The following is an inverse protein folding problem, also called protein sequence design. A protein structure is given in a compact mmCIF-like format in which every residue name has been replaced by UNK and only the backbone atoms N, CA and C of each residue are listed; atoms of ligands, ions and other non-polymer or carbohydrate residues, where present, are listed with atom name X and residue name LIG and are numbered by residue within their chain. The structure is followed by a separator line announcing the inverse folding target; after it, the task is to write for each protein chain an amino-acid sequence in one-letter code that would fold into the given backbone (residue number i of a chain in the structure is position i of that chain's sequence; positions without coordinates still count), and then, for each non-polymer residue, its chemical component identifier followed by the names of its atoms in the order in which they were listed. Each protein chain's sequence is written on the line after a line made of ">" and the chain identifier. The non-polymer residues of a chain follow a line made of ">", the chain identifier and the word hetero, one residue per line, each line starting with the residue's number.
data_IF_841748527951
#
_entry.id   IF_841748527951
#
_cell.length_a   1.000
_cell.length_b   1.000
_cell.length_c   1.000
_cell.angle_alpha   90.00
_cell.angle_beta   90.00
_cell.angle_gamma   90.00
#
_symmetry.space_group_name_H-M   'P 1'
#
loop_
_entity.id
_entity.type
_entity.pdbx_description
1 polymer ?
#
# COMPACT_ATOMS: atom_id res chain seq x y z
N UNK A 1 -26.11 5.78 -7.45
CA UNK A 1 -25.39 4.38 -7.20
C UNK A 1 -23.97 4.84 -6.00
N UNK A 2 -23.71 4.39 -4.78
CA UNK A 2 -23.21 5.05 -3.53
C UNK A 2 -21.50 5.22 -4.01
N UNK A 3 -21.29 6.55 -3.54
CA UNK A 3 -19.72 7.34 -4.08
C UNK A 3 -18.78 6.54 -3.11
N UNK A 4 -19.28 5.90 -2.42
CA UNK A 4 -18.46 5.23 -1.21
C UNK A 4 -17.73 4.05 -2.07
N UNK A 5 -18.38 3.77 -3.46
CA UNK A 5 -17.65 2.47 -4.06
C UNK A 5 -16.61 2.88 -4.92
N UNK A 6 -17.07 4.16 -5.57
CA UNK A 6 -15.74 4.54 -5.93
C UNK A 6 -14.15 5.39 -5.46
N UNK A 7 -14.53 5.81 -4.14
CA UNK A 7 -13.99 6.01 -3.50
C UNK A 7 -12.62 4.59 -2.82
N UNK A 8 -13.63 3.62 -2.66
CA UNK A 8 -12.99 2.64 -2.45
C UNK A 8 -11.94 1.53 -3.62
N UNK A 9 -12.88 1.66 -4.42
CA UNK A 9 -12.22 1.42 -6.30
C UNK A 9 -10.70 2.40 -6.28
N UNK A 10 -10.77 2.94 -5.92
CA UNK A 10 -9.64 4.28 -6.19
C UNK A 10 -8.23 4.04 -4.83
N UNK A 11 -8.81 3.52 -3.82
CA UNK A 11 -7.39 3.35 -2.70
C UNK A 11 -7.43 1.99 -3.09
N UNK A 12 -7.96 0.99 -3.27
CA UNK A 12 -7.50 -0.21 -4.09
C UNK A 12 -6.54 -0.20 -5.11
N UNK A 13 -6.67 0.18 -6.26
CA UNK A 13 -6.41 1.04 -7.91
C UNK A 13 -5.02 1.51 -6.79
N UNK A 14 -5.03 2.52 -6.06
CA UNK A 14 -3.53 3.13 -6.14
C UNK A 14 -2.56 2.20 -4.85
N UNK A 15 -3.54 1.50 -4.45
CA UNK A 15 -2.22 0.06 -3.55
C UNK A 15 -2.01 -0.91 -4.39
N UNK A 16 -2.57 -1.58 -5.30
CA UNK A 16 -2.06 -1.88 -5.92
C UNK A 16 -1.48 -1.49 -7.26
N UNK A 17 -0.78 -0.38 -7.46
CA UNK A 17 0.02 0.46 -8.12
C UNK A 17 1.29 0.63 -7.38
N UNK A 18 1.20 1.10 -6.07
CA UNK A 18 2.22 1.07 -5.33
C UNK A 18 3.39 -0.28 -5.07
N UNK A 19 4.88 0.13 -5.72
CA UNK A 19 5.75 -1.14 -5.74
C UNK A 19 6.40 -1.44 -4.12
N UNK A 20 6.43 -2.27 -3.67
CA UNK A 20 7.64 -3.00 -2.49
C UNK A 20 8.89 -2.51 -2.48
N UNK A 21 8.97 -1.42 -1.69
CA UNK A 21 10.79 -0.96 -1.48
C UNK A 21 11.89 -1.92 -1.86
N UNK A 22 12.93 -1.88 -2.14
CA UNK A 22 12.93 -1.00 -2.92
C UNK A 22 12.85 0.09 -3.81
N UNK A 23 12.08 -0.99 -4.82
CA UNK A 23 11.27 0.11 -6.27
C UNK A 23 10.86 0.98 -5.49
N UNK A 24 10.20 1.66 -6.47
CA UNK A 24 9.71 3.35 -6.64
C UNK A 24 8.37 3.92 -7.04
N UNK A 25 7.14 4.05 -6.79
CA UNK A 25 6.64 5.11 -8.09
C UNK A 25 6.86 6.57 -8.03
N UNK A 26 6.54 7.43 -8.96
CA UNK A 26 7.02 8.76 -8.44
C UNK A 26 4.94 9.36 -9.05
N UNK A 27 4.79 10.39 -8.40
CA UNK A 27 3.46 10.54 -8.56
C UNK A 27 2.79 10.88 -10.07
N UNK A 28 3.58 11.35 -10.91
CA UNK A 28 3.57 11.76 -12.43
C UNK A 28 3.27 10.59 -12.90
N UNK A 29 3.72 9.31 -12.46
CA UNK A 29 3.98 8.12 -13.17
C UNK A 29 2.74 7.17 -12.85
N UNK A 30 2.12 7.14 -11.69
CA UNK A 30 0.75 6.56 -11.00
C UNK A 30 -0.57 7.58 -11.60
N UNK A 31 -0.08 8.79 -11.41
CA UNK A 31 -1.55 9.25 -12.52
C UNK A 31 -1.65 8.66 -13.90
N UNK A 32 -0.37 8.80 -14.71
CA UNK A 32 -0.75 8.01 -15.71
C UNK A 32 -1.21 6.77 -15.57
N UNK A 33 -0.60 6.22 -14.53
CA UNK A 33 -1.24 4.39 -14.82
C UNK A 33 -2.58 4.26 -14.04
N UNK A 34 -2.76 5.67 -13.76
CA UNK A 34 -4.41 5.46 -13.04
C UNK A 34 -5.29 6.17 -14.14
N UNK A 35 -5.02 7.12 -14.84
CA UNK A 35 -5.55 7.09 -15.97
C UNK A 35 -5.92 6.15 -16.88
N UNK A 36 -4.40 5.13 -17.63
CA UNK A 36 -4.80 4.33 -18.39
C UNK A 36 -5.69 2.95 -17.63
N UNK A 37 -6.44 3.10 -16.22
CA UNK A 37 -7.30 2.61 -15.73
C UNK A 37 -8.66 3.16 -15.55
N UNK A 38 -8.70 4.54 -16.37
CA UNK A 38 -10.10 5.16 -16.72
C UNK A 38 -10.39 6.18 -15.81
N UNK A 39 -9.28 6.27 -14.39
CA UNK A 39 -9.17 7.60 -13.35
C UNK A 39 -8.78 8.17 -14.08
N UNK A 40 -9.19 9.89 -13.47
CA UNK A 40 -8.53 11.05 -13.90
C UNK A 40 -8.72 11.65 -12.67
N UNK A 41 -7.30 12.28 -11.87
CA UNK A 41 -7.37 12.26 -10.36
C UNK A 41 -6.22 13.70 -10.84
N UNK A 42 -5.99 14.40 -9.87
CA UNK A 42 -4.66 15.60 -9.85
C UNK A 42 -3.82 15.39 -9.02
N UNK A 43 -2.66 15.76 -9.39
CA UNK A 43 -1.70 15.28 -8.31
C UNK A 43 -1.89 15.25 -6.81
N UNK A 44 -2.83 16.22 -6.67
CA UNK A 44 -2.69 16.74 -5.14
C UNK A 44 -3.68 15.92 -4.77
N UNK A 45 -5.02 15.33 -5.74
CA UNK A 45 -5.40 14.26 -5.40
C UNK A 45 -5.07 12.78 -4.53
N UNK A 46 -3.71 12.34 -5.50
CA UNK A 46 -3.06 11.50 -5.46
C UNK A 46 -2.12 11.79 -4.06
N UNK A 47 -1.41 12.69 -4.09
CA UNK A 47 -0.54 13.34 -2.82
C UNK A 47 -1.20 13.10 -1.98
N UNK A 48 -2.71 13.79 -1.29
CA UNK A 48 -3.44 13.42 -0.36
C UNK A 48 -3.89 12.02 -0.19
N UNK A 49 -4.22 11.32 -0.89
CA UNK A 49 -4.71 9.82 -0.47
C UNK A 49 -3.67 9.26 -0.05
N UNK A 50 -2.41 9.59 -0.78
CA UNK A 50 -0.83 8.44 -0.10
C UNK A 50 -0.44 8.82 1.25
N UNK A 51 -1.01 10.19 1.32
CA UNK A 51 -0.07 11.07 2.36
C UNK A 51 -1.27 11.15 3.83
N UNK A 52 -2.19 11.35 3.72
CA UNK A 52 -3.51 11.27 4.67
C UNK A 52 -4.67 10.42 4.65
N UNK A 53 -4.51 9.75 3.73
CA UNK A 53 -5.53 8.88 4.32
C UNK A 53 -4.83 7.06 4.38
N UNK A 54 -4.08 6.84 3.38
CA UNK A 54 -3.52 5.60 2.96
C UNK A 54 -2.99 5.06 4.23
N UNK A 55 -1.24 6.28 4.11
CA UNK A 55 -0.27 5.71 5.31
C UNK A 55 -0.98 5.50 6.27
N UNK A 56 -2.07 5.86 7.18
CA UNK A 56 -2.48 5.76 8.56
C UNK A 56 -2.38 4.91 8.94
N UNK A 57 -2.86 3.59 7.48
CA UNK A 57 -3.46 2.41 7.58
C UNK A 57 -2.83 1.34 6.78
N UNK A 58 -1.51 1.89 5.65
CA UNK A 58 -0.79 0.76 4.92
C UNK A 58 0.74 1.11 5.40
N UNK A 59 1.64 0.79 5.22
CA UNK A 59 2.99 0.84 5.45
C UNK A 59 3.68 1.85 4.07
N UNK A 60 3.14 3.04 4.19
CA UNK A 60 3.51 3.57 2.67
C UNK A 60 4.96 5.15 3.16
N UNK A 61 5.91 4.40 2.40
CA UNK A 61 7.08 5.10 2.70
C UNK A 61 6.77 6.11 1.60
N UNK A 62 7.35 7.23 1.81
CA UNK A 62 7.65 8.36 1.11
C UNK A 62 9.24 9.31 1.08
N UNK A 63 9.50 8.94 0.28
CA UNK A 63 11.25 9.03 -0.21
C UNK A 63 11.16 10.76 -1.12
N UNK A 64 11.39 11.52 -0.09
CA UNK A 64 11.17 13.19 -0.37
C UNK A 64 12.83 14.05 -1.01
N UNK A 65 13.53 12.96 -0.71
CA UNK A 65 15.32 13.47 -0.86
C UNK A 65 15.53 14.13 -2.00
N UNK A 66 14.45 13.42 -3.43
CA UNK A 66 14.32 13.73 -5.01
C UNK A 66 13.41 14.23 -4.97
N UNK A 67 12.99 14.81 -5.86
CA UNK A 67 11.62 15.37 -7.05
C UNK A 67 11.98 14.62 -8.32
N UNK A 68 10.99 14.28 -8.59
CA UNK A 68 9.75 13.67 -7.95
C UNK A 68 9.80 13.06 -6.48
N UNK A 69 8.77 13.03 -5.87
CA UNK A 69 8.93 12.41 -4.91
C UNK A 69 8.35 10.57 -5.45
N UNK A 70 8.94 10.41 -4.51
CA UNK A 70 9.17 8.73 -4.81
C UNK A 70 8.31 7.93 -3.34
N UNK A 71 7.46 6.74 -3.90
CA UNK A 71 6.28 6.28 -3.07
C UNK A 71 6.92 4.69 -2.94
N UNK A 72 6.43 4.04 -2.25
CA UNK A 72 6.65 2.66 -1.78
C UNK A 72 6.10 1.99 -0.42
N UNK A 73 5.92 0.74 -0.80
CA UNK A 73 5.31 -0.04 0.17
C UNK A 73 6.50 -0.48 1.42
N UNK A 74 6.65 -0.55 2.30
CA UNK A 74 7.55 -1.36 3.67
C UNK A 74 7.42 -2.28 3.54
N UNK A 75 8.70 -3.11 2.93
CA UNK A 75 8.45 -4.71 2.48
C UNK A 75 9.06 -5.50 3.73
N UNK A 76 9.53 -4.38 5.02
CA UNK A 76 9.62 -5.12 5.88
C UNK A 76 8.62 -4.79 7.24
N UNK A 77 7.83 -4.42 7.13
CA UNK A 77 6.55 -3.84 7.38
C UNK A 77 6.13 -5.27 8.46
N UNK A 78 5.88 -5.96 9.14
CA UNK A 78 5.06 -7.15 9.29
C UNK A 78 3.84 -6.86 10.18
N UNK A 79 3.04 -7.23 9.94
CA UNK A 79 1.76 -7.32 10.35
C UNK A 79 1.59 -7.96 11.75
N UNK A 80 1.46 -8.01 12.80
CA UNK A 80 0.67 -8.39 13.88
C UNK A 80 -0.41 -9.17 13.86
N UNK A 81 -1.09 -9.87 13.64
CA UNK A 81 -2.12 -10.32 12.97
C UNK A 81 -2.32 -10.96 14.52
N UNK A 82 -3.12 -10.57 15.59
CA UNK A 82 -3.59 -12.04 16.26
C UNK A 82 -4.30 -12.75 15.67
N UNK A 83 -3.34 -14.05 14.81
CA UNK A 83 -3.95 -14.96 14.71
C UNK A 83 -4.13 -16.06 15.61
N UNK A 84 -5.31 -16.51 15.85
CA UNK A 84 -5.81 -17.48 17.03
C UNK A 84 -5.16 -18.64 17.03
N UNK A 85 -5.24 -19.30 18.18
CA UNK A 85 -4.32 -20.30 18.67
C UNK A 85 -5.08 -21.64 17.62
N UNK A 86 -5.77 -21.68 17.13
CA UNK A 86 -6.69 -22.75 16.39
C UNK A 86 -7.11 -22.51 14.99
N UNK A 87 -6.77 -21.53 14.21
CA UNK A 87 -6.41 -21.18 12.51
C UNK A 87 -5.16 -22.19 12.43
N UNK A 88 -4.47 -22.07 13.20
CA UNK A 88 -3.39 -23.49 12.88
C UNK A 88 -3.21 -24.73 12.61
N UNK A 89 -4.49 -25.10 12.23
CA UNK A 89 -5.14 -27.08 12.02
C UNK A 89 -4.79 -26.64 10.36
N UNK A 90 -4.64 -25.50 9.44
CA UNK A 90 -4.82 -25.74 7.94
C UNK A 90 -3.45 -24.71 7.51
N UNK A 91 -3.13 -24.02 7.98
CA UNK A 91 -2.50 -22.69 7.59
C UNK A 91 -0.69 -22.97 8.09
N UNK A 92 0.09 -23.44 7.33
CA UNK A 92 1.49 -23.46 7.60
C UNK A 92 1.66 -22.06 7.40
N UNK A 93 2.27 -21.28 7.69
CA UNK A 93 3.07 -19.88 7.74
C UNK A 93 4.54 -20.36 7.75
N UNK A 94 5.18 -20.19 6.17
CA UNK A 94 6.53 -20.18 6.43
C UNK A 94 7.54 -19.74 6.74
N UNK A 95 6.97 -18.40 7.41
CA UNK A 95 7.15 -17.42 7.89
C UNK A 95 7.41 -17.00 9.32
N UNK A 96 6.79 -18.03 10.17
CA UNK A 96 6.90 -18.27 11.77
C UNK A 96 7.94 -19.73 12.16
N UNK A 97 9.08 -19.43 11.93
CA UNK A 97 9.96 -20.31 11.85
C UNK A 97 10.90 -20.42 12.95
N UNK A 98 10.66 -18.34 13.76
CA UNK A 98 12.03 -18.31 14.44
C UNK A 98 11.65 -18.07 16.07
N UNK A 99 10.50 -18.29 16.97
CA UNK A 99 10.03 -17.79 17.69
C UNK A 99 10.05 -18.63 18.85
N UNK A 100 10.23 -19.42 18.72
CA UNK A 100 10.26 -20.38 20.25
C UNK A 100 11.63 -21.64 20.26
N UNK A 101 12.27 -20.93 20.96
CA UNK A 101 13.56 -21.57 21.29
C UNK A 101 14.39 -20.36 22.21
N UNK A 102 13.72 -20.53 23.54
CA UNK A 102 14.72 -20.40 24.90
C UNK A 102 13.44 -20.92 25.75
#
# INVERSE_FOLDING_TARGET
>A
MSDFAGVFYRYITILQSIPSHPRYITTPELLQLLEQRGMYLTQRSIQRDLSERLSIHFPILCDESTRPYRWSLDNQYHVDLPVPNNWAAGYSNPNVSSLAAT
#
